data_IF_335727034217
#
_entry.id   IF_335727034217
#
_cell.length_a   1.000
_cell.length_b   1.000
_cell.length_c   1.000
_cell.angle_alpha   90.00
_cell.angle_beta   90.00
_cell.angle_gamma   90.00
#
_symmetry.space_group_name_H-M   'P 1'
#
loop_
_entity.id
_entity.type
_entity.pdbx_description
1 polymer ?
#
# COMPACT_ATOMS: atom_id res chain seq x y z
N UNK A 1 1.79 -2.46 1.32
CA UNK A 1 2.29 -1.29 0.38
C UNK A 1 1.45 -1.18 -0.90
N UNK A 2 0.81 -1.24 -1.26
CA UNK A 2 -0.52 -1.00 -2.21
C UNK A 2 -1.49 -0.12 -1.94
N UNK A 3 -2.03 -0.29 -1.09
CA UNK A 3 -2.99 0.54 -0.23
C UNK A 3 -2.23 1.65 0.03
N UNK A 4 -1.64 1.57 0.72
CA UNK A 4 -1.06 2.94 1.22
C UNK A 4 -0.47 3.76 0.47
N UNK A 5 -0.24 3.72 -1.08
CA UNK A 5 -0.01 3.96 -2.00
C UNK A 5 -0.87 4.50 -2.78
N UNK A 6 -2.13 4.04 -3.01
CA UNK A 6 -3.43 4.25 -3.80
C UNK A 6 -3.98 5.28 -3.02
N UNK A 7 -3.71 5.15 -1.74
CA UNK A 7 -4.61 6.42 -0.54
C UNK A 7 -3.78 7.65 -0.91
N UNK A 8 -2.70 6.78 -0.85
CA UNK A 8 -1.53 8.60 -0.56
C UNK A 8 -1.79 9.29 -2.58
N UNK A 9 -1.92 8.46 -3.48
CA UNK A 9 -2.29 9.08 -4.86
C UNK A 9 -3.73 9.71 -4.76
N UNK A 10 -4.37 8.95 -4.01
CA UNK A 10 -6.27 9.80 -3.97
C UNK A 10 -6.26 10.85 -3.19
N UNK A 11 -5.06 11.08 -2.38
CA UNK A 11 -5.22 12.43 -1.55
C UNK A 11 -4.38 13.80 -1.95
N UNK A 12 -3.31 12.91 -3.00
CA UNK A 12 -2.55 13.49 -4.21
C UNK A 12 -3.42 14.67 -5.12
N UNK A 13 -4.40 13.48 -5.87
CA UNK A 13 -5.54 14.22 -6.48
C UNK A 13 -6.24 15.10 -5.87
N UNK A 14 -6.62 14.96 -4.53
CA UNK A 14 -7.63 16.07 -4.31
C UNK A 14 -7.15 17.03 -3.64
N UNK A 15 -5.90 16.96 -3.28
CA UNK A 15 -4.58 18.39 -2.97
C UNK A 15 -4.67 18.86 -3.95
N UNK A 16 -4.24 18.49 -5.07
CA UNK A 16 -4.23 19.15 -6.73
C UNK A 16 -5.11 19.61 -6.69
N UNK A 17 -6.73 19.05 -7.02
CA UNK A 17 -7.53 19.52 -7.03
C UNK A 17 -8.09 21.19 -6.79
N UNK A 18 -7.88 21.17 -5.28
CA UNK A 18 -7.77 22.68 -4.41
C UNK A 18 -6.66 23.28 -4.31
N UNK A 19 -6.27 23.39 -5.88
CA UNK A 19 -4.84 24.37 -6.00
C UNK A 19 -3.70 24.02 -5.12
N UNK A 20 -3.50 22.84 -4.27
CA UNK A 20 -1.92 22.29 -4.16
C UNK A 20 -0.89 21.73 -5.12
N UNK A 21 -0.33 22.81 -5.96
CA UNK A 21 0.04 22.61 -7.47
C UNK A 21 1.42 21.78 -7.60
N UNK A 22 1.74 22.43 -6.23
CA UNK A 22 3.82 22.24 -6.43
C UNK A 22 3.81 20.98 -4.89
N UNK A 23 4.80 20.16 -5.70
CA UNK A 23 5.02 19.33 -4.50
C UNK A 23 6.41 19.47 -4.11
N UNK A 24 6.54 18.95 -2.76
CA UNK A 24 8.17 19.02 -2.35
C UNK A 24 7.91 17.23 -1.85
N UNK A 25 8.92 16.27 -2.13
CA UNK A 25 9.20 15.03 -1.55
C UNK A 25 10.22 14.68 -0.45
N UNK A 26 10.56 14.55 0.36
CA UNK A 26 11.46 14.29 1.64
C UNK A 26 11.60 12.67 1.96
N UNK A 27 12.63 12.40 1.90
CA UNK A 27 12.59 10.84 2.62
C UNK A 27 13.86 10.58 3.05
N UNK A 28 12.94 10.31 4.31
CA UNK A 28 13.93 10.01 5.85
C UNK A 28 14.62 9.02 5.72
N UNK A 29 15.69 8.55 5.33
CA UNK A 29 16.44 7.47 4.95
C UNK A 29 17.51 7.17 5.95
N UNK A 30 17.03 7.46 7.19
CA UNK A 30 18.21 7.60 8.38
C UNK A 30 18.53 8.29 9.31
N UNK A 31 19.28 8.21 10.43
CA UNK A 31 19.96 9.30 11.70
C UNK A 31 20.29 10.36 11.32
N UNK A 32 20.80 10.57 9.79
CA UNK A 32 21.39 12.05 9.93
C UNK A 32 20.82 12.43 8.32
N UNK A 33 19.08 12.54 8.28
CA UNK A 33 18.52 13.40 7.77
C UNK A 33 18.69 14.90 7.96
N UNK A 34 18.59 15.54 7.27
CA UNK A 34 18.58 17.02 7.50
C UNK A 34 17.41 17.43 7.64
N UNK A 35 16.61 17.82 8.69
CA UNK A 35 15.64 18.15 9.00
C UNK A 35 14.82 19.69 8.76
N UNK A 36 16.12 20.79 8.97
CA UNK A 36 16.29 21.92 8.48
C UNK A 36 15.28 22.27 6.87
N UNK A 37 15.70 21.00 6.31
CA UNK A 37 15.23 21.18 4.76
C UNK A 37 13.42 21.55 4.58
N UNK A 38 13.48 20.26 5.56
CA UNK A 38 11.74 19.88 5.45
C UNK A 38 10.76 21.10 6.37
N UNK A 39 11.63 21.74 7.03
CA UNK A 39 11.35 22.94 7.80
C UNK A 39 11.11 24.12 6.92
N UNK A 40 12.32 24.62 6.37
CA UNK A 40 12.47 25.48 5.29
C UNK A 40 11.38 25.35 4.04
N UNK A 41 11.23 24.45 3.75
CA UNK A 41 10.18 23.88 2.55
C UNK A 41 8.80 24.41 3.15
N UNK A 42 8.53 23.95 4.67
CA UNK A 42 7.10 23.79 4.76
C UNK A 42 6.83 25.12 5.28
N UNK A 43 7.71 25.56 5.58
CA UNK A 43 7.87 27.54 5.73
C UNK A 43 7.89 28.69 4.92
N UNK A 44 8.84 28.12 3.93
CA UNK A 44 8.51 29.12 2.29
C UNK A 44 7.60 28.97 1.43
N UNK A 45 6.93 30.43 1.54
CA UNK A 45 5.76 30.93 0.18
C UNK A 45 7.05 30.36 -0.79
N UNK A 46 6.19 29.55 -1.37
CA UNK A 46 6.59 29.48 -3.31
C UNK A 46 6.06 30.34 -3.80
N UNK A 47 7.45 30.68 -4.69
CA UNK A 47 7.42 31.63 -5.86
C UNK A 47 6.39 31.99 -6.90
N UNK A 48 5.71 30.40 -7.28
CA UNK A 48 5.22 30.27 -8.28
C UNK A 48 3.97 29.15 -7.91
N UNK A 49 3.32 29.40 -6.67
CA UNK A 49 2.04 28.57 -6.24
C UNK A 49 1.85 28.76 -4.82
N UNK A 50 0.84 29.08 -5.15
CA UNK A 50 -0.08 29.71 -3.60
C UNK A 50 -0.05 28.70 -2.72
N UNK A 51 -0.24 27.53 -2.93
CA UNK A 51 -0.56 26.25 -2.45
C UNK A 51 0.56 25.41 -2.57
N UNK A 52 1.04 24.55 -1.47
CA UNK A 52 1.96 23.22 -1.60
C UNK A 52 1.93 22.02 -1.29
N UNK A 53 2.16 20.53 -1.58
CA UNK A 53 2.18 19.42 -1.07
C UNK A 53 3.74 19.68 -0.48
N UNK A 54 3.88 19.22 0.61
CA UNK A 54 5.12 18.75 1.42
C UNK A 54 4.53 17.40 1.69
N UNK A 55 5.67 16.62 1.02
CA UNK A 55 5.32 14.83 1.35
C UNK A 55 6.44 14.49 2.01
N UNK A 56 6.39 13.93 3.49
CA UNK A 56 7.28 13.24 3.88
C UNK A 56 7.17 12.13 4.36
N UNK A 57 8.16 10.99 3.61
CA UNK A 57 8.30 9.52 4.10
C UNK A 57 9.18 9.10 4.76
N UNK A 58 8.67 8.58 5.54
CA UNK A 58 9.71 8.02 6.79
C UNK A 58 9.39 6.13 6.46
N UNK A 59 10.63 6.10 5.78
CA UNK A 59 9.80 3.69 5.92
C UNK A 59 10.31 3.47 7.02
N UNK A 60 11.15 3.98 7.66
CA UNK A 60 11.65 3.28 9.33
C UNK A 60 10.71 3.22 10.48
N UNK A 61 9.59 4.23 9.77
CA UNK A 61 8.57 4.34 11.10
C UNK A 61 9.40 5.29 12.17
N UNK A 62 10.49 5.56 12.03
CA UNK A 62 11.03 5.74 13.59
C UNK A 62 11.77 7.19 12.74
N UNK A 63 11.66 8.82 13.10
CA UNK A 63 11.40 9.60 12.67
C UNK A 63 13.24 10.34 12.95
N UNK A 64 13.35 9.32 14.26
CA UNK A 64 14.66 9.98 14.94
C UNK A 64 14.53 11.09 15.66
N UNK A 65 16.07 11.30 16.03
CA UNK A 65 15.62 12.09 17.59
C UNK A 65 15.60 13.28 17.34
N UNK A 66 16.41 14.20 16.41
CA UNK A 66 15.81 15.30 15.62
C UNK A 66 14.48 15.26 15.15
N UNK A 67 13.93 13.96 14.37
CA UNK A 67 12.42 14.64 13.84
C UNK A 67 11.48 14.65 14.69
N UNK A 68 11.70 14.17 15.98
CA UNK A 68 10.26 14.05 16.50
C UNK A 68 10.03 15.48 16.98
N UNK A 69 10.89 16.24 17.07
CA UNK A 69 10.97 17.61 17.58
C UNK A 69 10.46 18.78 16.19
N UNK A 70 11.10 18.07 15.19
CA UNK A 70 10.33 18.57 14.02
C UNK A 70 9.09 18.20 13.39
N UNK A 71 8.52 17.47 13.44
CA UNK A 71 7.51 16.70 13.39
C UNK A 71 6.24 16.96 14.00
N UNK A 72 6.30 17.51 15.65
CA UNK A 72 5.81 17.65 16.15
C UNK A 72 5.51 19.61 15.93
N UNK A 73 6.58 20.42 15.48
CA UNK A 73 6.27 21.83 15.09
C UNK A 73 5.84 21.62 13.78
N UNK A 74 5.87 21.10 13.27
CA UNK A 74 5.22 20.67 11.70
C UNK A 74 3.97 20.55 11.75
N UNK A 75 3.15 20.07 12.65
CA UNK A 75 1.88 19.48 13.10
C UNK A 75 1.73 20.73 13.74
N UNK A 76 1.75 21.40 14.34
CA UNK A 76 1.34 22.96 15.38
C UNK A 76 1.18 23.95 14.18
N UNK A 77 2.29 24.15 13.32
CA UNK A 77 2.44 25.15 12.25
C UNK A 77 1.20 24.82 11.40
N UNK A 78 0.70 24.12 11.09
CA UNK A 78 -0.28 23.16 10.22
C UNK A 78 -1.86 23.79 10.63
N UNK A 79 -1.50 24.05 11.94
CA UNK A 79 -3.11 24.55 12.25
C UNK A 79 -3.54 25.96 11.92
N UNK A 80 -4.38 26.50 11.05
CA UNK A 80 -4.65 27.67 10.45
C UNK A 80 -3.70 27.97 9.08
N UNK A 81 -3.25 26.79 8.84
CA UNK A 81 -2.03 27.36 7.30
C UNK A 81 -2.62 26.31 6.44
N UNK A 82 -3.35 27.54 5.66
CA UNK A 82 -4.26 26.77 4.05
C UNK A 82 -3.13 26.71 3.29
N UNK A 83 -1.94 26.97 3.20
CA UNK A 83 -1.04 27.27 1.79
C UNK A 83 0.08 25.65 1.73
N UNK A 84 0.23 25.14 2.93
CA UNK A 84 0.72 23.87 2.66
C UNK A 84 -0.20 22.24 3.54
N UNK A 85 -0.58 21.74 2.56
CA UNK A 85 -0.90 20.59 2.91
C UNK A 85 0.38 19.24 3.32
N UNK A 86 0.43 18.92 4.50
CA UNK A 86 1.88 18.08 4.92
C UNK A 86 1.40 16.68 4.72
N UNK A 87 1.46 15.56 3.94
CA UNK A 87 1.41 14.29 3.84
C UNK A 87 2.81 13.13 4.47
N UNK A 88 2.18 13.04 5.67
CA UNK A 88 3.25 11.63 6.37
C UNK A 88 2.64 10.50 5.47
N UNK A 89 3.87 9.69 4.79
CA UNK A 89 3.70 8.44 4.54
C UNK A 89 4.67 7.75 5.61
N UNK A 90 3.88 6.75 6.63
CA UNK A 90 4.88 5.96 7.37
C UNK A 90 4.24 4.20 7.18
N UNK A 91 5.53 3.18 7.69
CA UNK A 91 4.84 2.29 7.98
C UNK A 91 3.91 1.26 8.53
N UNK A 92 3.93 0.65 9.18
CA UNK A 92 2.73 -0.24 9.95
C UNK A 92 3.51 0.42 11.47
N UNK A 93 3.19 1.10 12.01
CA UNK A 93 3.68 1.45 13.17
C UNK A 93 3.18 0.38 14.41
N UNK A 94 4.08 0.16 15.29
CA UNK A 94 3.71 -0.37 16.54
C UNK A 94 3.09 0.04 17.96
N UNK A 95 2.05 -0.29 18.84
CA UNK A 95 1.88 0.06 20.10
C UNK A 95 2.86 1.35 20.26
N UNK A 96 4.30 1.21 20.83
CA UNK A 96 5.33 1.79 21.05
C UNK A 96 5.23 2.97 20.70
N UNK A 97 5.85 2.79 19.60
CA UNK A 97 6.29 4.06 17.96
C UNK A 97 4.79 4.88 18.32
N UNK A 98 3.61 4.12 18.30
CA UNK A 98 2.13 4.84 18.31
C UNK A 98 2.38 5.93 19.57
N UNK A 99 2.75 5.64 20.37
CA UNK A 99 2.68 6.48 22.11
C UNK A 99 3.54 7.55 21.76
N UNK A 100 4.41 7.37 21.00
CA UNK A 100 5.78 8.61 20.79
C UNK A 100 4.97 10.06 20.53
N UNK A 101 5.68 11.28 21.13
CA UNK A 101 5.15 12.66 21.36
C UNK A 101 4.68 13.03 19.62
N UNK A 102 5.88 12.50 19.07
CA UNK A 102 5.83 12.88 17.17
C UNK A 102 4.70 12.69 16.39
N UNK A 103 3.64 11.01 16.93
CA UNK A 103 2.63 10.74 16.28
C UNK A 103 0.80 11.29 17.35
N UNK A 104 1.75 11.57 18.48
CA UNK A 104 0.61 11.75 19.28
C UNK A 104 0.43 13.34 18.21
N UNK A 105 1.35 14.19 18.16
CA UNK A 105 1.26 15.30 17.58
C UNK A 105 0.69 15.53 16.15
N UNK A 106 0.33 14.19 15.34
CA UNK A 106 0.22 14.16 14.03
C UNK A 106 -1.45 13.99 14.39
N UNK A 107 -1.42 13.02 15.11
CA UNK A 107 -2.85 12.58 15.89
C UNK A 107 -3.84 13.96 16.00
N UNK A 108 -3.44 14.26 16.82
CA UNK A 108 -3.82 15.85 17.80
C UNK A 108 -3.73 16.98 16.85
N UNK A 109 -3.20 17.17 15.98
CA UNK A 109 -2.86 18.34 14.60
C UNK A 109 -3.67 18.36 13.46
N UNK A 110 -3.68 17.18 12.51
CA UNK A 110 -4.43 16.56 11.56
C UNK A 110 -5.21 15.15 11.47
N UNK A 111 -5.27 14.05 10.67
CA UNK A 111 -5.71 13.45 10.32
C UNK A 111 -5.07 12.03 10.10
N UNK A 112 -4.84 10.96 11.07
CA UNK A 112 -4.36 9.87 10.40
C UNK A 112 -5.24 8.80 10.33
N UNK A 113 -4.94 8.09 9.01
CA UNK A 113 -5.76 7.07 7.96
C UNK A 113 -4.56 5.95 8.46
N UNK A 114 -5.10 4.88 9.08
CA UNK A 114 -4.52 3.05 9.36
C UNK A 114 -5.32 2.55 8.37
N UNK A 115 -4.17 2.08 7.54
CA UNK A 115 -4.16 1.41 6.42
C UNK A 115 -3.97 0.07 7.09
N UNK A 116 -4.56 -1.50 7.06
CA UNK A 116 -4.48 -2.97 7.80
C UNK A 116 -4.21 -3.40 6.26
N UNK A 117 -3.92 -3.83 6.01
CA UNK A 117 -3.35 -5.41 5.48
C UNK A 117 -4.71 -6.17 4.97
N UNK A 118 -4.61 -6.59 4.08
CA UNK A 118 -6.16 -7.27 3.36
C UNK A 118 -5.78 -8.41 3.85
N UNK A 119 -7.12 -9.47 4.84
CA UNK A 119 -6.71 -10.65 5.17
C UNK A 119 -7.17 -11.63 3.69
N UNK A 120 -7.26 -12.91 3.82
CA UNK A 120 -7.04 -13.78 2.56
C UNK A 120 -8.38 -14.27 2.58
N UNK A 121 -9.47 -14.22 3.61
CA UNK A 121 -10.62 -14.30 3.08
C UNK A 121 -11.38 -12.76 2.55
N UNK A 122 -10.83 -11.87 2.34
CA UNK A 122 -11.33 -10.80 2.29
C UNK A 122 -10.88 -10.67 0.79
N UNK A 123 -9.83 -11.30 0.15
CA UNK A 123 -8.67 -10.94 -1.05
C UNK A 123 -10.08 -11.32 -2.42
N UNK A 124 -10.81 -12.01 -2.32
CA UNK A 124 -11.75 -12.61 -3.36
C UNK A 124 -12.14 -11.52 -3.73
N UNK A 125 -13.09 -11.15 -3.00
CA UNK A 125 -13.95 -9.76 -3.05
C UNK A 125 -13.52 -8.41 -3.34
N UNK A 126 -11.73 -8.42 -2.46
CA UNK A 126 -11.11 -7.11 -3.49
C UNK A 126 -11.19 -7.59 -4.57
N UNK A 127 -10.63 -8.45 -5.44
CA UNK A 127 -10.22 -8.84 -6.95
C UNK A 127 -11.28 -8.48 -7.75
N UNK A 128 -12.73 -9.20 -6.66
CA UNK A 128 -14.31 -9.09 -7.61
C UNK A 128 -14.26 -7.27 -7.90
N UNK A 129 -14.22 -6.29 -6.67
CA UNK A 129 -14.31 -5.28 -6.65
C UNK A 129 -13.36 -4.08 -7.70
N UNK A 130 -12.23 -5.12 -8.12
CA UNK A 130 -11.64 -4.47 -8.73
C UNK A 130 -11.48 -4.20 -10.18
N UNK A 131 -11.75 -5.79 -10.52
CA UNK A 131 -12.41 -6.21 -11.92
C UNK A 131 -13.72 -5.33 -12.65
N UNK A 132 -14.39 -5.06 -11.03
CA UNK A 132 -15.42 -4.23 -11.75
C UNK A 132 -15.02 -2.46 -12.21
N UNK A 133 -14.24 -2.60 -11.47
CA UNK A 133 -13.90 -0.60 -11.70
C UNK A 133 -13.37 -0.79 -12.90
N UNK A 134 -12.65 -1.82 -13.42
CA UNK A 134 -11.87 -1.93 -14.95
C UNK A 134 -13.53 -2.49 -15.74
N UNK A 135 -14.77 -2.70 -15.47
CA UNK A 135 -15.90 -2.93 -16.05
C UNK A 135 -15.97 -4.58 -16.71
N UNK A 136 -15.13 -5.38 -15.67
CA UNK A 136 -14.95 -6.54 -16.16
C UNK A 136 -15.65 -7.53 -14.53
N UNK A 137 -15.97 -8.98 -14.73
CA UNK A 137 -16.54 -9.40 -13.61
C UNK A 137 -16.48 -10.97 -13.95
N UNK A 138 -16.69 -11.71 -13.17
CA UNK A 138 -16.60 -13.38 -13.61
C UNK A 138 -18.11 -13.67 -13.37
N UNK A 139 -18.23 -14.36 -13.78
CA UNK A 139 -19.83 -15.44 -14.17
C UNK A 139 -20.22 -15.63 -12.73
N UNK A 140 -21.58 -14.98 -12.42
CA UNK A 140 -22.17 -15.76 -11.07
C UNK A 140 -22.46 -16.75 -11.05
N UNK A 141 -22.88 -16.48 -9.64
CA UNK A 141 -22.71 -18.03 -8.71
C UNK A 141 -21.61 -19.21 -8.06
N UNK A 142 -21.70 -20.08 -7.90
CA UNK A 142 -20.34 -20.81 -7.40
C UNK A 142 -19.22 -21.27 -8.57
N UNK A 143 -19.28 -21.09 -9.49
CA UNK A 143 -18.21 -20.72 -10.73
C UNK A 143 -17.28 -19.51 -10.67
N UNK A 144 -18.48 -18.21 -10.52
CA UNK A 144 -17.25 -17.28 -10.31
C UNK A 144 -16.69 -17.14 -8.78
N UNK A 145 -17.45 -17.40 -8.19
CA UNK A 145 -16.78 -17.93 -6.62
C UNK A 145 -15.34 -18.63 -6.53
N UNK A 146 -15.42 -19.76 -7.04
CA UNK A 146 -14.31 -20.68 -7.43
C UNK A 146 -13.25 -19.54 -8.05
N UNK A 147 -13.73 -19.35 -9.50
CA UNK A 147 -12.69 -18.56 -10.27
C UNK A 147 -12.07 -17.27 -9.22
N UNK A 148 -12.47 -16.87 -8.59
CA UNK A 148 -11.69 -15.19 -7.66
C UNK A 148 -11.18 -16.33 -6.77
N UNK A 149 -11.70 -17.04 -5.83
CA UNK A 149 -10.59 -17.86 -5.06
C UNK A 149 -9.77 -18.80 -5.33
N UNK A 150 -9.81 -19.01 -6.86
CA UNK A 150 -8.71 -19.78 -7.75
C UNK A 150 -7.45 -18.60 -8.16
N UNK A 151 -7.93 -17.45 -8.02
CA UNK A 151 -6.91 -16.15 -8.45
C UNK A 151 -6.30 -15.80 -7.14
N UNK A 152 -7.35 -15.50 -6.11
CA UNK A 152 -6.90 -15.17 -4.31
C UNK A 152 -5.75 -16.03 -3.90
N UNK A 153 -5.96 -17.35 -4.12
CA UNK A 153 -5.04 -18.54 -4.20
C UNK A 153 -3.19 -17.97 -4.29
N UNK A 154 -3.70 -17.77 -5.60
CA UNK A 154 -2.60 -17.40 -6.61
C UNK A 154 -1.60 -16.22 -6.02
N UNK A 155 -2.13 -15.27 -5.66
CA UNK A 155 -1.56 -14.45 -5.25
C UNK A 155 -1.42 -13.74 -3.88
N UNK A 156 -1.76 -14.51 -3.09
CA UNK A 156 -2.20 -14.67 -1.46
C UNK A 156 -0.38 -13.71 -1.06
N UNK A 157 -0.69 -12.89 -0.23
CA UNK A 157 0.49 -12.22 0.03
C UNK A 157 1.23 -11.22 -0.76
N UNK A 158 1.02 -10.94 -1.92
CA UNK A 158 0.98 -9.95 -3.14
C UNK A 158 0.10 -9.41 -3.51
N UNK A 159 -0.53 -8.51 -2.66
CA UNK A 159 -1.27 -7.77 -3.40
C UNK A 159 -0.85 -6.78 -4.51
N UNK A 160 -0.07 -6.38 -4.73
CA UNK A 160 0.74 -5.56 -6.18
C UNK A 160 0.53 -6.50 -6.88
N UNK A 161 0.92 -7.45 -7.11
CA UNK A 161 0.58 -8.89 -8.31
C UNK A 161 -0.34 -8.75 -8.37
N UNK A 162 -1.62 -9.01 -7.57
CA UNK A 162 -3.20 -9.13 -7.73
C UNK A 162 -3.59 -8.02 -8.46
N UNK A 163 -2.77 -6.78 -8.06
CA UNK A 163 -3.27 -5.52 -8.84
C UNK A 163 -2.77 -5.74 -10.60
N UNK A 164 -1.42 -6.30 -10.71
CA UNK A 164 -1.22 -6.27 -11.85
C UNK A 164 -1.58 -7.10 -12.99
N UNK A 165 -1.98 -8.22 -12.30
CA UNK A 165 -2.82 -9.35 -12.74
C UNK A 165 -4.45 -9.12 -13.15
N UNK A 166 -4.88 -8.52 -12.58
CA UNK A 166 -6.18 -7.75 -12.59
C UNK A 166 -5.97 -6.64 -13.85
N UNK A 167 -4.70 -5.78 -14.05
CA UNK A 167 -4.87 -4.47 -14.76
C UNK A 167 -4.22 -5.59 -16.69
N UNK A 168 -3.88 -6.52 -15.96
CA UNK A 168 -3.54 -8.04 -17.43
C UNK A 168 -4.63 -7.95 -17.58
N UNK A 169 -5.34 -8.39 -17.13
CA UNK A 169 -6.60 -9.07 -17.72
C UNK A 169 -7.48 -7.89 -18.21
N UNK A 170 -7.41 -6.80 -18.16
CA UNK A 170 -8.11 -5.59 -18.66
C UNK A 170 -7.55 -5.26 -19.99
N UNK A 171 -6.13 -5.59 -20.26
CA UNK A 171 -5.46 -5.14 -21.62
C UNK A 171 -6.07 -6.36 -22.01
N UNK A 172 -6.14 -7.66 -21.54
CA UNK A 172 -6.05 -8.91 -22.64
C UNK A 172 -7.40 -9.13 -23.09
N UNK A 173 -8.10 -8.97 -22.05
CA UNK A 173 -9.64 -8.78 -23.07
C UNK A 173 -10.81 -8.00 -22.27
N UNK A 174 -11.89 -8.06 -23.62
CA UNK A 174 -12.98 -6.81 -23.80
C UNK A 174 -13.41 -6.94 -21.89
N UNK A 175 -14.45 -5.50 -21.91
CA UNK A 175 -15.66 -5.17 -20.91
C UNK A 175 -16.52 -6.59 -20.85
N UNK A 176 -16.82 -6.96 -19.83
CA UNK A 176 -17.80 -7.86 -19.94
C UNK A 176 -16.90 -9.16 -18.88
N UNK A 177 -17.72 -10.14 -18.87
CA UNK A 177 -17.75 -11.42 -17.92
C UNK A 177 -16.57 -12.28 -18.66
N UNK A 178 -15.70 -12.36 -17.25
CA UNK A 178 -14.50 -13.44 -17.84
C UNK A 178 -14.69 -14.53 -17.75
N UNK A 179 -14.48 -15.54 -18.05
CA UNK A 179 -14.70 -17.06 -18.53
C UNK A 179 -13.38 -17.41 -17.19
N UNK A 180 -12.83 -18.24 -16.42
CA UNK A 180 -12.53 -19.35 -15.45
C UNK A 180 -11.41 -19.47 -16.48
N UNK A 181 -11.24 -19.86 -17.65
CA UNK A 181 -9.93 -20.17 -18.16
C UNK A 181 -9.36 -18.89 -18.91
N UNK A 182 -10.21 -17.56 -19.07
CA UNK A 182 -9.13 -16.41 -19.17
C UNK A 182 -8.66 -16.19 -17.74
N UNK A 183 -8.94 -16.28 -16.81
CA UNK A 183 -8.91 -16.00 -15.82
C UNK A 183 -7.68 -16.65 -14.91
N UNK A 184 -7.47 -18.48 -15.21
CA UNK A 184 -6.79 -19.07 -14.93
C UNK A 184 -5.23 -18.67 -16.40
N UNK A 185 -5.40 -18.73 -17.37
CA UNK A 185 -4.54 -18.64 -18.21
C UNK A 185 -4.10 -17.30 -18.05
N UNK A 186 -3.93 -16.13 -17.74
CA UNK A 186 -3.55 -15.33 -17.28
C UNK A 186 -3.02 -15.13 -15.51
N UNK A 187 -3.32 -15.76 -14.84
CA UNK A 187 -3.42 -15.84 -13.26
C UNK A 187 -1.70 -17.11 -13.46
N UNK A 188 -1.84 -18.06 -14.01
CA UNK A 188 -0.87 -19.45 -14.21
C UNK A 188 0.53 -19.15 -13.08
N UNK A 189 1.51 -17.82 -13.44
CA UNK A 189 2.61 -17.65 -12.83
C UNK A 189 2.81 -16.62 -11.50
N UNK A 190 1.97 -16.59 -10.91
CA UNK A 190 2.49 -15.22 -10.33
C UNK A 190 2.54 -15.12 -8.73
N UNK A 191 2.50 -16.63 -8.60
CA UNK A 191 2.75 -16.99 -6.96
C UNK A 191 4.26 -16.85 -6.13
N UNK A 192 4.49 -15.60 -6.23
CA UNK A 192 6.12 -15.52 -5.47
C UNK A 192 5.64 -15.75 -3.78
N UNK A 193 5.73 -16.98 -3.56
CA UNK A 193 5.31 -17.38 -1.86
C UNK A 193 6.95 -17.00 -1.00
N UNK A 194 6.14 -16.11 0.43
CA UNK A 194 7.25 -15.80 0.52
C UNK A 194 7.33 -17.10 1.93
N UNK A 195 8.74 -17.50 1.78
CA UNK A 195 9.29 -18.75 2.44
C UNK A 195 9.26 -19.08 3.77
N UNK A 196 9.08 -17.26 4.72
CA UNK A 196 8.76 -17.58 6.17
C UNK A 196 7.14 -17.58 6.26
N UNK A 197 6.17 -17.96 5.49
CA UNK A 197 4.94 -17.92 5.58
C UNK A 197 4.60 -19.37 5.51
N UNK A 198 5.75 -19.88 4.68
CA UNK A 198 5.58 -21.77 4.46
C UNK A 198 5.42 -22.26 5.57
N UNK A 199 6.27 -21.87 7.06
CA UNK A 199 5.92 -22.43 8.36
C UNK A 199 5.14 -22.01 9.08
N UNK A 200 4.80 -21.02 9.18
CA UNK A 200 2.73 -20.66 9.72
C UNK A 200 2.13 -21.55 8.96
N UNK A 201 1.98 -21.90 7.60
CA UNK A 201 0.99 -22.49 6.93
C UNK A 201 1.18 -24.25 7.39
N UNK A 202 2.74 -24.51 7.32
CA UNK A 202 2.73 -25.93 8.37
C UNK A 202 2.43 -25.87 9.77
N UNK A 203 2.54 -24.87 10.27
CA UNK A 203 2.09 -24.95 11.83
C UNK A 203 0.55 -25.08 11.90
N UNK A 204 -0.09 -24.39 11.07
CA UNK A 204 -1.35 -24.52 11.08
C UNK A 204 -2.48 -25.46 10.45
N UNK A 205 -1.62 -26.96 9.81
CA UNK A 205 -1.88 -27.88 9.13
C UNK A 205 -2.59 -27.80 7.86
N UNK A 206 -2.40 -26.47 7.04
CA UNK A 206 -2.51 -26.44 5.89
C UNK A 206 -2.15 -26.46 4.36
N UNK A 207 -2.34 -28.32 4.61
CA UNK A 207 -1.62 -29.14 3.81
C UNK A 207 -1.68 -29.09 2.26
N UNK A 208 -2.65 -28.43 1.78
CA UNK A 208 -3.03 -27.82 0.65
C UNK A 208 -2.22 -26.70 -0.05
N UNK A 209 -2.51 -25.65 1.13
CA UNK A 209 -1.33 -24.25 0.78
C UNK A 209 -0.18 -24.79 1.11
N UNK A 210 0.46 -25.41 1.93
CA UNK A 210 1.52 -25.73 1.89
C UNK A 210 2.32 -26.50 0.96
N UNK A 211 1.77 -27.20 -0.02
CA UNK A 211 1.78 -27.98 -1.33
C UNK A 211 2.00 -26.88 -1.98
N UNK A 212 0.82 -26.28 -2.72
CA UNK A 212 0.69 -25.07 -3.23
C UNK A 212 2.29 -24.28 -3.11
N UNK A 213 2.76 -23.84 -1.91
CA UNK A 213 3.56 -22.84 -1.96
C UNK A 213 5.10 -23.60 -2.14
N UNK A 214 5.31 -24.34 -1.74
CA UNK A 214 6.29 -25.54 -1.96
C UNK A 214 6.31 -25.22 -3.83
N UNK A 215 5.52 -25.65 -4.31
CA UNK A 215 5.57 -25.76 -5.71
C UNK A 215 6.09 -24.63 -6.94
N UNK A 216 5.07 -23.19 -5.84
CA UNK A 216 5.77 -22.01 -6.23
C UNK A 216 6.95 -21.57 -5.79
N UNK A 217 7.27 -21.87 -4.76
CA UNK A 217 9.14 -21.67 -4.56
C UNK A 217 9.93 -22.42 -5.54
N UNK A 218 9.13 -23.53 -5.51
CA UNK A 218 10.15 -24.47 -6.48
C UNK A 218 10.16 -24.00 -8.38
N UNK A 219 9.35 -23.77 -8.31
CA UNK A 219 9.02 -23.22 -10.21
C UNK A 219 9.70 -21.81 -9.87
N UNK A 220 10.12 -21.34 -8.78
CA UNK A 220 10.80 -19.73 -9.05
C UNK A 220 12.63 -20.07 -8.67
N UNK A 221 12.61 -21.48 -8.70
CA UNK A 221 14.03 -21.70 -8.41
C UNK A 221 14.95 -21.39 -6.99
N UNK A 222 13.93 -20.96 -6.20
CA UNK A 222 14.22 -21.18 -4.65
C UNK A 222 14.83 -22.61 -4.31
N UNK A 223 15.99 -23.21 -4.17
CA UNK A 223 16.30 -24.26 -3.43
C UNK A 223 16.05 -24.76 -2.00
N UNK A 224 15.65 -25.80 -1.88
CA UNK A 224 15.21 -26.76 -0.65
C UNK A 224 16.23 -26.57 -0.06
N UNK A 225 16.55 -25.50 0.82
CA UNK A 225 17.85 -25.72 2.16
C UNK A 225 17.49 -27.12 2.53
N UNK A 226 17.80 -28.20 2.80
CA UNK A 226 17.72 -29.05 3.99
C UNK A 226 18.63 -28.82 5.41
#
# INVERSE_FOLDING_TARGET
ALLVQETADAIRAAARSQGYTERSVHVVSGAHFDWSEVLAAGGSMSLFADKQLLEIRIPTGKPGKEGSPMIQQLAQTAEGNDSTLTLFILPRLDSTTKKGAWFGALDQYGVTVQIDSLDRAQLPQWIAQRLKLQGQSVVAGQEGQNCLQFFADRVEGNLLAAHQEIQKLGLLFPQGELTQVQVESAVLNVARYDVFKLSESVLSGQIARVQRMLDGLQAEGEAAVL
#
